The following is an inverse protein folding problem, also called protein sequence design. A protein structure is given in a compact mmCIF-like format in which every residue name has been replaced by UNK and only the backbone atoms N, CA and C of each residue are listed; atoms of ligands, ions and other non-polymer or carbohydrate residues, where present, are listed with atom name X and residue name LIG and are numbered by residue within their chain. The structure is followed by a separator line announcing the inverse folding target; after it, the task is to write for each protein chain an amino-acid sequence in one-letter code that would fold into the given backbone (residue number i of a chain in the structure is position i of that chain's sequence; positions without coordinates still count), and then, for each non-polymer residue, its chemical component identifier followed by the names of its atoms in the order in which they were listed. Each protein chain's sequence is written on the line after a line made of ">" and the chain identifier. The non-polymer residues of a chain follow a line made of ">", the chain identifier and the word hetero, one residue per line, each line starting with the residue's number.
data_IF_484121307999
#
_entry.id   IF_484121307999
#
_cell.length_a   1.000
_cell.length_b   1.000
_cell.length_c   1.000
_cell.angle_alpha   90.00
_cell.angle_beta   90.00
_cell.angle_gamma   90.00
#
_symmetry.space_group_name_H-M   'P 1'
#
loop_
_entity.id
_entity.type
_entity.pdbx_description
1 polymer ?
#
# COMPACT_ATOMS: atom_id res chain seq x y z
N UNK A 1 -46.68 -61.70 1.31
CA UNK A 1 -45.15 -62.19 0.84
C UNK A 1 -45.22 -60.91 -0.30
N UNK A 2 -44.28 -60.57 -0.53
CA UNK A 2 -43.76 -60.04 -1.74
C UNK A 2 -43.84 -58.90 -2.96
N UNK A 3 -43.35 -58.14 -2.71
CA UNK A 3 -43.21 -57.27 -4.14
C UNK A 3 -43.72 -56.79 -5.36
N UNK A 4 -43.92 -55.81 -6.49
CA UNK A 4 -43.18 -54.34 -6.00
C UNK A 4 -44.00 -54.01 -7.02
N UNK A 5 -43.49 -52.34 -7.69
CA UNK A 5 -44.04 -51.71 -8.56
C UNK A 5 -45.60 -51.08 -8.99
N UNK A 6 -45.59 -49.99 -9.55
CA UNK A 6 -44.56 -48.63 -9.47
C UNK A 6 -45.46 -47.48 -10.04
N UNK A 7 -45.62 -47.03 -8.92
CA UNK A 7 -46.09 -45.19 -9.49
C UNK A 7 -45.36 -44.24 -8.74
N UNK A 8 -44.97 -43.23 -9.60
CA UNK A 8 -45.10 -42.00 -9.41
C UNK A 8 -44.39 -41.13 -8.10
N UNK A 9 -43.15 -40.89 -8.45
CA UNK A 9 -42.13 -39.55 -7.74
C UNK A 9 -41.77 -38.88 -8.88
N UNK A 10 -43.00 -37.86 -9.39
CA UNK A 10 -42.03 -36.77 -9.76
C UNK A 10 -42.85 -35.68 -9.20
N UNK A 11 -41.97 -34.29 -9.06
CA UNK A 11 -42.49 -33.18 -7.97
C UNK A 11 -42.60 -33.61 -7.05
N UNK A 12 -40.57 -33.51 -6.53
CA UNK A 12 -40.18 -32.71 -4.98
C UNK A 12 -38.80 -32.78 -5.73
N UNK A 13 -38.37 -32.58 -7.04
CA UNK A 13 -36.76 -32.12 -7.14
C UNK A 13 -36.28 -31.42 -7.98
N UNK A 14 -37.06 -29.88 -7.97
CA UNK A 14 -36.77 -28.47 -9.01
C UNK A 14 -36.89 -27.19 -8.61
N UNK A 15 -36.87 -27.61 -6.81
CA UNK A 15 -36.65 -26.12 -6.15
C UNK A 15 -34.97 -26.23 -5.25
N UNK A 16 -34.02 -26.85 -5.11
CA UNK A 16 -32.74 -26.79 -4.63
C UNK A 16 -31.77 -26.54 -5.58
N UNK A 17 -31.83 -26.30 -6.88
CA UNK A 17 -30.73 -26.19 -7.87
C UNK A 17 -30.72 -24.86 -8.39
N UNK A 18 -31.18 -23.38 -7.42
CA UNK A 18 -30.98 -22.45 -8.00
C UNK A 18 -30.76 -21.84 -6.32
N UNK A 19 -29.80 -21.76 -5.69
CA UNK A 19 -29.04 -21.32 -4.86
C UNK A 19 -27.69 -21.69 -4.07
N UNK A 20 -27.08 -21.53 -5.40
CA UNK A 20 -25.28 -20.99 -5.94
C UNK A 20 -24.65 -20.42 -6.70
N UNK A 21 -25.64 -19.20 -7.14
CA UNK A 21 -25.32 -18.08 -7.79
C UNK A 21 -25.66 -17.04 -7.59
N UNK A 22 -25.35 -16.87 -6.14
CA UNK A 22 -25.14 -15.53 -5.79
C UNK A 22 -24.35 -14.84 -6.87
N UNK A 23 -24.66 -13.71 -7.57
CA UNK A 23 -23.78 -13.01 -8.30
C UNK A 23 -22.79 -12.06 -7.51
N UNK A 24 -21.73 -12.86 -7.06
CA UNK A 24 -20.69 -11.89 -6.10
C UNK A 24 -20.84 -10.63 -6.50
N UNK A 25 -20.83 -9.56 -6.14
CA UNK A 25 -21.06 -8.01 -6.23
C UNK A 25 -19.41 -7.78 -6.50
N UNK A 26 -18.84 -8.04 -7.45
CA UNK A 26 -17.26 -8.16 -7.64
C UNK A 26 -17.29 -6.52 -7.95
N UNK A 27 -16.38 -5.85 -6.93
CA UNK A 27 -15.85 -4.38 -7.28
C UNK A 27 -14.90 -4.43 -8.89
N UNK A 28 -16.06 -4.49 -9.71
CA UNK A 28 -15.15 -4.13 -10.96
C UNK A 28 -14.63 -2.98 -11.21
N UNK A 29 -13.57 -3.43 -12.28
CA UNK A 29 -12.08 -2.37 -12.55
C UNK A 29 -12.56 -1.14 -12.86
N UNK A 30 -12.18 0.08 -12.49
CA UNK A 30 -12.41 1.88 -12.85
C UNK A 30 -13.59 1.95 -12.39
N UNK A 31 -14.27 1.06 -11.39
CA UNK A 31 -15.64 1.49 -10.51
C UNK A 31 -15.42 1.15 -9.24
N UNK A 32 -14.23 0.83 -9.10
CA UNK A 32 -13.68 0.53 -7.66
C UNK A 32 -13.35 1.83 -6.77
N UNK A 33 -13.87 2.05 -5.11
CA UNK A 33 -13.09 3.55 -4.57
C UNK A 33 -12.07 2.86 -3.53
N UNK A 34 -11.38 3.23 -2.94
CA UNK A 34 -10.51 2.98 -2.39
C UNK A 34 -11.32 2.59 -1.20
N UNK A 35 -12.54 2.93 -1.17
CA UNK A 35 -13.37 2.11 0.70
C UNK A 35 -13.84 1.36 0.17
N UNK A 36 -14.19 0.92 -1.01
CA UNK A 36 -14.35 -0.53 -1.43
C UNK A 36 -13.91 -1.42 -1.55
N UNK A 37 -12.55 -1.09 -1.47
CA UNK A 37 -11.23 -2.28 -1.53
C UNK A 37 -10.86 -2.65 -0.23
N UNK A 38 -10.54 -1.37 0.74
CA UNK A 38 -10.55 -1.63 2.14
C UNK A 38 -11.60 -2.26 2.86
N UNK A 39 -12.72 -2.47 2.48
CA UNK A 39 -13.96 -3.41 3.12
C UNK A 39 -13.58 -4.70 2.73
N UNK A 40 -12.77 -5.47 1.92
CA UNK A 40 -12.56 -6.37 2.14
C UNK A 40 -11.12 -7.03 2.77
N UNK A 41 -10.41 -6.18 3.33
CA UNK A 41 -9.36 -6.21 4.42
C UNK A 41 -9.92 -6.72 5.70
N UNK A 42 -9.35 -7.73 6.50
CA UNK A 42 -9.89 -8.25 7.65
C UNK A 42 -10.11 -7.56 8.68
N UNK A 43 -10.51 -8.06 9.45
CA UNK A 43 -10.98 -7.09 10.80
C UNK A 43 -9.62 -7.04 11.70
N UNK A 44 -8.66 -8.20 11.88
CA UNK A 44 -7.51 -8.14 12.39
C UNK A 44 -6.11 -6.91 11.76
N UNK A 45 -6.25 -6.45 10.42
CA UNK A 45 -5.81 -5.51 10.03
C UNK A 45 -5.87 -4.27 10.99
N UNK A 46 -4.78 -3.70 11.23
CA UNK A 46 -4.46 -2.36 11.68
C UNK A 46 -3.66 -1.51 11.55
N UNK A 47 -2.87 -1.39 10.03
CA UNK A 47 -2.72 -0.88 8.99
C UNK A 47 -3.57 -1.10 7.28
N UNK A 48 -3.90 0.16 7.25
CA UNK A 48 -4.21 0.46 5.99
C UNK A 48 -3.80 1.07 5.00
N UNK A 49 -3.70 0.86 3.94
CA UNK A 49 -2.52 1.85 2.75
C UNK A 49 -3.69 2.09 1.37
N UNK A 50 -4.14 2.61 0.71
CA UNK A 50 -4.86 2.63 -0.67
C UNK A 50 -3.79 4.04 -1.63
N UNK A 51 -4.10 3.32 -2.93
CA UNK A 51 -2.92 3.99 -3.45
C UNK A 51 -3.96 4.28 -5.04
N UNK A 52 -4.72 5.24 -5.29
CA UNK A 52 -5.10 5.39 -6.76
C UNK A 52 -4.25 5.89 -8.34
N UNK A 53 -4.13 4.73 -8.23
CA UNK A 53 -2.81 4.44 -9.54
C UNK A 53 -2.97 5.11 -10.94
N UNK A 54 -4.25 4.99 -10.88
CA UNK A 54 -5.13 5.36 -12.44
C UNK A 54 -4.96 6.73 -12.33
N UNK A 55 -5.22 7.85 -11.23
CA UNK A 55 -4.89 9.07 -11.35
C UNK A 55 -3.63 9.42 -10.97
N UNK A 56 -2.57 8.71 -10.04
CA UNK A 56 -1.29 8.97 -9.86
C UNK A 56 -0.95 9.37 -11.50
N UNK A 57 -0.56 7.95 -12.50
CA UNK A 57 0.10 8.27 -13.71
C UNK A 57 -0.71 8.70 -14.52
N UNK A 58 -1.75 9.74 -14.16
CA UNK A 58 -2.22 11.18 -14.97
C UNK A 58 -1.76 12.54 -14.75
N UNK A 59 -0.56 12.32 -13.84
CA UNK A 59 -0.06 13.27 -13.30
C UNK A 59 0.79 13.75 -14.36
N UNK A 60 1.36 15.15 -14.10
CA UNK A 60 2.46 15.49 -15.25
C UNK A 60 3.38 15.38 -15.06
N UNK A 61 4.08 14.77 -13.48
CA UNK A 61 5.65 14.51 -13.50
C UNK A 61 5.32 13.07 -13.95
N UNK A 62 4.09 12.01 -14.08
CA UNK A 62 4.62 10.73 -14.68
C UNK A 62 4.79 10.89 -16.33
N UNK A 63 4.08 11.89 -16.73
CA UNK A 63 4.40 12.33 -18.00
C UNK A 63 5.34 12.77 -18.45
N UNK A 64 6.00 13.95 -17.58
CA UNK A 64 7.47 14.24 -18.07
C UNK A 64 8.19 13.02 -17.89
N UNK A 65 8.24 12.29 -16.67
CA UNK A 65 9.33 10.77 -16.90
C UNK A 65 9.34 9.90 -18.01
N UNK A 66 7.63 9.79 -18.49
CA UNK A 66 7.65 8.85 -19.76
C UNK A 66 7.96 9.58 -20.92
N UNK A 67 8.55 11.20 -21.10
CA UNK A 67 9.03 11.40 -22.28
C UNK A 67 10.94 10.94 -22.19
N UNK A 68 11.29 10.69 -20.75
CA UNK A 68 12.68 10.42 -21.07
C UNK A 68 12.92 8.91 -21.84
N UNK A 69 13.31 8.51 -23.11
CA UNK A 69 13.49 7.42 -23.69
C UNK A 69 13.59 6.30 -23.23
N UNK A 70 14.73 6.29 -21.78
CA UNK A 70 14.77 5.24 -21.12
C UNK A 70 14.04 4.69 -20.21
N UNK A 71 13.16 6.00 -19.19
CA UNK A 71 11.84 5.46 -18.61
C UNK A 71 10.55 4.78 -19.84
N UNK A 72 10.69 5.72 -20.89
CA UNK A 72 9.57 4.51 -22.02
C UNK A 72 9.70 3.76 -22.61
N UNK A 73 10.92 3.19 -22.56
CA UNK A 73 11.65 1.88 -23.06
C UNK A 73 11.09 0.82 -22.07
N UNK A 74 11.56 0.95 -20.34
CA UNK A 74 11.13 -0.10 -19.66
C UNK A 74 9.75 -0.27 -19.16
N UNK A 75 8.76 1.08 -19.08
CA UNK A 75 7.60 1.08 -19.27
C UNK A 75 6.68 -0.15 -20.66
N UNK A 76 7.40 0.22 -22.06
CA UNK A 76 6.82 -0.58 -23.05
C UNK A 76 7.20 -1.59 -22.78
N UNK A 77 8.55 -2.79 -22.25
CA UNK A 77 9.00 -3.75 -22.07
C UNK A 77 8.10 -4.30 -21.04
N UNK A 78 7.96 -3.45 -19.74
CA UNK A 78 6.74 -3.96 -19.03
C UNK A 78 5.49 -4.28 -19.50
N UNK A 79 4.91 -3.57 -19.92
CA UNK A 79 3.58 -3.38 -20.85
C UNK A 79 3.24 -5.05 -21.83
N UNK A 80 4.56 -4.94 -22.50
CA UNK A 80 4.60 -6.12 -23.59
C UNK A 80 4.75 -7.27 -22.40
N UNK A 81 5.07 -7.14 -21.82
CA UNK A 81 6.24 -8.76 -20.49
C UNK A 81 4.41 -8.98 -20.06
N UNK A 82 3.93 -8.05 -18.74
CA UNK A 82 3.07 -8.12 -18.05
C UNK A 82 1.66 -8.27 -19.03
N UNK A 83 1.36 -7.60 -19.85
CA UNK A 83 0.19 -7.50 -20.83
C UNK A 83 -0.71 -6.53 -20.18
N UNK A 84 -0.27 -6.10 -19.15
CA UNK A 84 -0.85 -4.80 -18.58
C UNK A 84 -0.10 -3.67 -19.11
N UNK A 85 -1.29 -2.41 -19.22
CA UNK A 85 -1.08 -0.79 -19.28
C UNK A 85 -1.65 -0.26 -18.35
N UNK A 86 0.00 -0.05 -17.14
CA UNK A 86 -0.41 0.66 -15.68
C UNK A 86 -1.29 1.94 -15.85
N UNK A 87 -1.06 2.33 -17.12
CA UNK A 87 -2.08 3.90 -17.26
C UNK A 87 -3.36 3.78 -17.25
N UNK A 88 -3.96 2.54 -17.85
CA UNK A 88 -5.27 2.25 -18.48
C UNK A 88 -6.11 0.95 -17.54
N UNK A 89 -5.17 -0.26 -17.04
CA UNK A 89 -5.65 -1.03 -17.02
C UNK A 89 -5.69 -1.25 -14.85
N UNK A 90 -5.37 -0.46 -13.93
CA UNK A 90 -4.30 -0.78 -13.07
C UNK A 90 -5.04 1.01 -12.29
N UNK A 91 -5.97 0.73 -11.52
CA UNK A 91 -6.91 1.74 -10.85
C UNK A 91 -6.65 1.90 -9.13
N UNK A 92 -6.31 0.80 -8.63
CA UNK A 92 -6.25 1.14 -7.11
C UNK A 92 -5.40 -0.23 -6.54
N UNK A 93 -4.46 0.08 -5.87
CA UNK A 93 -3.63 -0.74 -4.71
C UNK A 93 -4.32 -0.58 -3.98
N UNK A 94 -4.81 -1.55 -2.68
CA UNK A 94 -5.30 -1.29 -1.40
C UNK A 94 -4.58 -2.58 -0.71
N UNK A 95 -3.44 -2.10 0.29
CA UNK A 95 -2.83 -3.21 1.79
C UNK A 95 -3.47 -3.16 2.92
N UNK A 96 -3.75 -4.16 3.08
CA UNK A 96 -3.98 -4.21 4.53
C UNK A 96 -2.62 -5.03 5.42
N UNK A 97 -2.39 -4.04 6.94
CA UNK A 97 -1.24 -5.40 7.41
C UNK A 97 -1.96 -5.47 8.92
N UNK A 98 -1.17 -6.53 9.32
CA UNK A 98 -1.79 -7.03 10.33
C UNK A 98 -0.02 -7.02 11.24
N UNK A 99 -0.09 -6.92 12.99
CA UNK A 99 1.54 -6.97 13.79
C UNK A 99 0.82 -8.52 13.65
N UNK A 100 2.65 -8.98 13.55
CA UNK A 100 2.64 -10.03 14.31
C UNK A 100 3.39 -10.12 15.52
N UNK A 101 2.91 -11.23 16.11
CA UNK A 101 2.92 -11.14 17.73
C UNK A 101 4.35 -10.96 17.94
N UNK A 102 5.65 -11.22 17.32
CA UNK A 102 6.73 -10.91 17.39
C UNK A 102 7.60 -9.64 16.84
N UNK A 103 6.45 -8.85 15.95
CA UNK A 103 7.03 -7.77 15.77
C UNK A 103 7.94 -7.65 14.32
N UNK A 104 8.84 -8.73 13.92
CA UNK A 104 9.82 -8.97 13.22
C UNK A 104 9.22 -9.35 11.82
N UNK A 105 8.34 -9.39 11.19
CA UNK A 105 7.56 -10.26 9.82
C UNK A 105 5.89 -9.00 10.17
N UNK A 106 5.98 -8.27 8.96
CA UNK A 106 4.92 -7.66 8.36
C UNK A 106 4.26 -8.59 7.83
N UNK A 107 2.72 -9.03 8.31
CA UNK A 107 1.83 -9.74 7.62
C UNK A 107 0.46 -8.77 7.35
N UNK A 108 0.57 -9.12 5.89
CA UNK A 108 -1.00 -8.47 5.39
C UNK A 108 -0.93 -9.03 3.53
N UNK A 109 -1.87 -8.31 3.17
CA UNK A 109 -2.22 -8.73 2.21
C UNK A 109 -2.48 -7.42 1.00
N UNK A 110 -2.23 -7.29 -0.29
CA UNK A 110 -2.99 -6.22 -1.27
C UNK A 110 -3.78 -6.94 -2.03
N UNK A 111 -4.48 -6.10 -2.21
CA UNK A 111 -5.61 -5.85 -3.42
C UNK A 111 -5.20 -5.24 -4.28
N UNK A 112 -5.39 -5.84 -5.77
CA UNK A 112 -5.09 -4.40 -6.95
C UNK A 112 -5.65 -4.68 -7.67
N UNK A 113 -6.82 -3.25 -8.18
CA UNK A 113 -7.70 -3.70 -8.48
C UNK A 113 -7.85 -2.87 -9.90
N UNK A 114 -8.06 -3.75 -11.25
CA UNK A 114 -7.16 -3.82 -12.38
C UNK A 114 -8.10 -4.32 -13.77
N UNK A 115 -7.98 -3.98 -14.81
CA UNK A 115 -8.28 -5.21 -16.04
C UNK A 115 -6.97 -6.04 -16.54
N UNK A 116 -7.52 -7.15 -16.47
CA UNK A 116 -7.15 -8.28 -16.41
C UNK A 116 -6.90 -9.26 -17.72
N UNK A 117 -6.50 -10.13 -17.68
CA UNK A 117 -7.06 -11.17 -19.04
C UNK A 117 -5.93 -12.58 -17.61
N UNK A 118 -6.59 -13.24 -17.32
CA UNK A 118 -6.21 -14.18 -16.05
C UNK A 118 -5.33 -15.07 -16.89
N UNK A 119 -5.64 -15.93 -18.13
CA UNK A 119 -4.89 -17.04 -18.82
C UNK A 119 -3.72 -16.50 -19.23
N UNK A 120 -3.70 -14.97 -19.94
CA UNK A 120 -2.66 -14.54 -20.08
C UNK A 120 -1.14 -14.26 -18.76
N UNK A 121 -1.88 -13.74 -17.85
CA UNK A 121 -1.08 -13.83 -16.38
C UNK A 121 -0.74 -15.05 -16.10
N UNK A 122 -1.28 -16.06 -15.94
CA UNK A 122 -1.11 -17.83 -16.11
C UNK A 122 0.10 -18.17 -16.90
N UNK A 123 -0.23 -17.06 -18.26
CA UNK A 123 0.89 -17.87 -18.92
C UNK A 123 2.55 -16.92 -18.39
N UNK A 124 2.27 -15.82 -18.68
CA UNK A 124 3.76 -15.21 -17.70
C UNK A 124 3.92 -16.01 -16.48
N UNK A 125 2.99 -16.32 -15.26
CA UNK A 125 3.36 -16.73 -14.17
C UNK A 125 3.83 -18.06 -14.58
N UNK A 126 3.59 -18.95 -15.19
CA UNK A 126 4.27 -20.14 -15.69
C UNK A 126 5.68 -20.11 -16.88
N UNK A 127 6.12 -19.03 -16.89
CA UNK A 127 7.21 -18.87 -18.07
C UNK A 127 8.25 -17.99 -16.83
N UNK A 128 7.96 -17.51 -16.18
CA UNK A 128 8.88 -16.83 -14.90
C UNK A 128 8.79 -17.52 -13.71
N UNK A 129 7.82 -18.09 -13.52
CA UNK A 129 8.02 -19.01 -12.02
C UNK A 129 7.35 -20.01 -12.28
N UNK A 130 8.23 -21.52 -12.81
CA UNK A 130 7.90 -22.56 -13.61
C UNK A 130 7.44 -23.51 -12.06
N UNK A 131 8.34 -23.35 -10.88
CA UNK A 131 8.17 -24.01 -9.73
C UNK A 131 6.87 -23.62 -9.27
N UNK A 132 6.05 -22.38 -9.64
CA UNK A 132 4.74 -21.92 -8.71
C UNK A 132 3.73 -23.83 -8.60
N UNK A 133 3.42 -23.19 -7.03
CA UNK A 133 2.36 -24.71 -6.97
C UNK A 133 0.80 -23.51 -7.00
N UNK A 134 0.10 -24.61 -6.48
CA UNK A 134 -1.36 -24.03 -6.76
C UNK A 134 -2.17 -25.11 -5.53
N UNK A 135 -2.81 -24.09 -4.62
CA UNK A 135 -3.90 -24.94 -3.70
C UNK A 135 -5.55 -24.34 -3.81
N UNK A 136 -6.29 -25.42 -3.40
CA UNK A 136 -7.59 -24.69 -3.54
C UNK A 136 -7.82 -24.32 -1.69
N UNK A 137 -8.10 -22.92 -1.72
CA UNK A 137 -8.18 -22.43 -0.55
C UNK A 137 -9.76 -21.82 -0.95
N UNK A 138 -11.19 -22.90 -0.47
CA UNK A 138 -12.84 -21.94 -0.49
C UNK A 138 -13.30 -21.50 -1.90
N UNK A 139 -12.59 -22.15 -2.82
CA UNK A 139 -13.03 -22.52 -4.03
C UNK A 139 -12.07 -21.64 -4.99
N UNK A 140 -11.05 -20.83 -4.45
CA UNK A 140 -10.15 -19.79 -4.86
C UNK A 140 -8.99 -20.30 -5.14
N UNK A 141 -8.37 -20.29 -6.41
CA UNK A 141 -7.10 -20.57 -6.47
C UNK A 141 -6.21 -20.11 -6.07
N UNK A 142 -5.02 -20.43 -4.95
CA UNK A 142 -4.15 -19.25 -4.09
C UNK A 142 -2.56 -20.30 -5.14
N UNK A 143 -1.69 -19.02 -5.49
CA UNK A 143 -0.91 -19.57 -5.87
C UNK A 143 0.63 -19.47 -5.15
N UNK A 144 1.87 -20.20 -5.17
CA UNK A 144 2.58 -19.84 -4.37
C UNK A 144 3.84 -20.25 -5.00
N UNK A 145 5.28 -20.04 -4.22
CA UNK A 145 6.30 -20.45 -4.41
C UNK A 145 6.47 -19.04 -5.78
N UNK A 146 6.03 -18.04 -5.80
CA UNK A 146 6.21 -16.76 -7.24
C UNK A 146 7.80 -16.35 -6.56
N UNK A 147 8.27 -16.13 -5.60
CA UNK A 147 9.20 -15.89 -5.10
C UNK A 147 10.52 -16.37 -6.09
N UNK A 148 10.49 -17.56 -6.40
CA UNK A 148 11.67 -18.70 -6.77
C UNK A 148 12.27 -19.55 -5.83
N UNK A 149 13.21 -20.46 -6.03
CA UNK A 149 13.84 -21.09 -4.78
C UNK A 149 15.32 -20.59 -4.69
N UNK A 150 14.84 -20.20 -3.12
CA UNK A 150 15.63 -20.29 -2.20
C UNK A 150 14.98 -19.71 -0.74
N UNK A 151 15.08 -20.52 0.16
CA UNK A 151 14.50 -20.13 1.49
C UNK A 151 13.58 -19.57 2.20
N UNK A 152 12.93 -18.53 1.42
CA UNK A 152 11.65 -17.99 2.72
C UNK A 152 10.55 -17.67 1.46
N UNK A 153 10.00 -18.66 0.35
CA UNK A 153 8.83 -18.61 -0.30
C UNK A 153 7.37 -18.03 1.10
N UNK A 154 7.07 -16.79 0.86
CA UNK A 154 6.02 -16.44 1.60
C UNK A 154 5.03 -15.89 1.21
N UNK A 155 5.04 -15.10 0.02
CA UNK A 155 3.89 -14.87 -0.92
C UNK A 155 3.27 -16.00 -1.72
N UNK A 156 2.19 -15.56 -1.60
CA UNK A 156 0.66 -15.94 -1.59
C UNK A 156 0.22 -15.18 -2.78
N UNK A 157 -0.52 -15.41 -4.27
CA UNK A 157 -1.37 -15.09 -4.99
C UNK A 157 -2.73 -15.62 -4.66
N UNK A 158 -3.57 -14.62 -5.46
CA UNK A 158 -5.03 -15.40 -6.14
C UNK A 158 -5.70 -14.25 -6.96
N UNK A 159 -6.65 -14.94 -7.69
CA UNK A 159 -7.32 -14.46 -8.84
C UNK A 159 -8.81 -14.45 -7.83
N UNK A 160 -8.74 -13.32 -7.09
CA UNK A 160 -10.05 -12.99 -6.25
C UNK A 160 -11.83 -12.85 -6.90
N UNK A 161 -11.18 -12.23 -7.96
CA UNK A 161 -12.33 -12.10 -9.09
C UNK A 161 -12.08 -11.79 -10.59
N UNK A 162 -12.37 -11.10 -11.33
CA UNK A 162 -12.25 -10.49 -12.63
C UNK A 162 -11.90 -9.47 -12.79
N UNK A 163 -11.85 -8.93 -11.72
CA UNK A 163 -11.13 -7.01 -11.43
C UNK A 163 -10.06 -6.95 -10.44
N UNK A 164 -9.65 -8.18 -9.69
CA UNK A 164 -9.02 -8.09 -8.22
C UNK A 164 -8.16 -9.44 -8.33
N UNK A 165 -7.23 -9.19 -7.98
CA UNK A 165 -5.92 -9.45 -7.64
C UNK A 165 -5.26 -9.49 -6.32
N UNK A 166 -4.83 -10.52 -5.63
CA UNK A 166 -4.34 -10.82 -4.17
C UNK A 166 -2.72 -10.66 -4.64
N UNK A 167 -2.09 -10.19 -3.70
CA UNK A 167 -0.79 -11.22 -3.23
C UNK A 167 -0.44 -10.73 -1.71
N UNK A 168 0.27 -11.01 -1.03
CA UNK A 168 1.11 -10.99 0.17
C UNK A 168 1.25 -12.35 1.07
N UNK A 169 1.43 -12.42 2.52
CA UNK A 169 1.35 -13.40 3.31
C UNK A 169 0.61 -14.33 2.84
N UNK A 170 0.38 -15.73 3.06
CA UNK A 170 -0.67 -16.89 3.38
C UNK A 170 -2.01 -16.30 4.17
N UNK A 171 -1.63 -15.73 5.11
CA UNK A 171 -2.33 -15.21 6.47
C UNK A 171 -3.40 -13.76 5.27
N UNK A 172 -2.80 -13.12 4.97
CA UNK A 172 -3.35 -12.06 4.10
C UNK A 172 -4.22 -11.85 2.69
N UNK A 173 -3.78 -13.51 1.88
CA UNK A 173 -4.24 -13.75 1.04
C UNK A 173 -5.56 -14.44 0.94
N UNK A 174 -5.55 -15.17 2.24
CA UNK A 174 -6.68 -16.29 3.28
C UNK A 174 -7.92 -15.31 3.62
N UNK A 175 -7.34 -14.39 4.25
CA UNK A 175 -8.02 -12.96 5.11
C UNK A 175 -8.48 -12.66 4.20
N UNK A 176 -8.67 -12.05 2.97
CA UNK A 176 -8.94 -11.31 2.21
C UNK A 176 -10.36 -12.20 1.53
N UNK A 177 -9.66 -12.89 1.22
CA UNK A 177 -10.57 -14.53 0.50
C UNK A 177 -12.11 -14.57 1.52
N UNK A 178 -11.58 -14.38 2.41
CA UNK A 178 -13.04 -14.94 3.78
C UNK A 178 -13.93 -13.52 4.03
N UNK A 179 -13.53 -12.87 4.17
CA UNK A 179 -14.10 -11.47 3.89
C UNK A 179 -14.86 -11.12 2.74
N UNK A 180 -14.48 -11.09 1.51
CA UNK A 180 -14.82 -11.52 0.07
C UNK A 180 -15.94 -12.58 0.33
N UNK A 181 -15.60 -12.99 1.10
CA UNK A 181 -17.12 -14.18 1.17
C UNK A 181 -18.03 -14.11 2.22
N UNK A 182 -17.68 -13.16 2.89
CA UNK A 182 -18.45 -12.88 4.33
C UNK A 182 -18.45 -14.33 5.39
N UNK A 183 -17.23 -14.56 5.05
CA UNK A 183 -17.10 -15.63 6.27
C UNK A 183 -15.98 -15.36 7.40
N UNK A 184 -15.57 -13.99 7.41
CA UNK A 184 -14.88 -13.24 8.02
C UNK A 184 -15.11 -11.72 8.27
N UNK A 185 -15.13 -11.15 9.71
CA UNK A 185 -15.68 -10.16 9.65
C UNK A 185 -14.35 -8.86 9.01
N UNK A 186 -14.49 -7.33 8.14
CA UNK A 186 -13.79 -6.48 7.66
C UNK A 186 -13.34 -5.98 8.46
N UNK A 187 -12.36 -4.95 8.28
CA UNK A 187 -11.82 -4.17 9.03
C UNK A 187 -12.41 -2.98 9.46
N UNK A 188 -13.18 -2.92 8.96
CA UNK A 188 -14.57 -1.59 9.24
C UNK A 188 -15.33 -2.15 10.57
N UNK A 189 -15.31 -3.62 11.13
CA UNK A 189 -15.83 -3.91 12.37
C UNK A 189 -14.59 -3.46 13.44
N UNK A 190 -13.40 -2.95 13.09
CA UNK A 190 -12.45 -3.23 13.65
C UNK A 190 -12.43 -1.04 14.30
N UNK A 191 -13.22 -1.18 15.86
CA UNK A 191 -13.74 -0.29 16.38
C UNK A 191 -12.60 0.98 16.43
N UNK A 192 -11.09 0.32 16.67
CA UNK A 192 -9.91 1.30 16.68
C UNK A 192 -9.27 1.90 15.27
N UNK A 193 -9.27 0.68 14.10
CA UNK A 193 -9.28 1.51 12.95
C UNK A 193 -10.83 2.24 11.67
N UNK A 194 -11.54 2.09 12.37
CA UNK A 194 -13.08 2.86 11.90
C UNK A 194 -12.74 3.86 12.28
N UNK A 195 -12.08 4.24 13.44
CA UNK A 195 -12.28 5.48 14.46
C UNK A 195 -10.92 6.57 13.36
N UNK A 196 -9.54 5.48 13.18
CA UNK A 196 -8.51 6.11 12.20
C UNK A 196 -9.28 6.58 11.41
N UNK A 197 -9.53 5.51 10.22
CA UNK A 197 -10.09 5.50 9.06
C UNK A 197 -11.27 6.72 8.52
N UNK A 198 -12.18 7.39 9.74
CA UNK A 198 -12.82 8.11 9.86
C UNK A 198 -12.16 9.62 9.63
N UNK A 199 -10.89 9.85 10.33
CA UNK A 199 -9.79 10.95 10.44
C UNK A 199 -9.12 11.66 9.23
N UNK A 200 -8.67 9.81 7.90
CA UNK A 200 -8.19 9.96 6.76
C UNK A 200 -8.87 10.72 5.40
N UNK A 201 -7.35 11.38 4.93
CA UNK A 201 -8.62 12.08 3.32
C UNK A 201 -8.20 10.82 2.46
N UNK A 202 -9.73 10.47 2.39
CA UNK A 202 -9.63 9.06 1.14
C UNK A 202 -9.54 9.70 -0.02
N UNK A 203 -9.42 11.07 -0.33
CA UNK A 203 -10.03 11.57 -1.58
C UNK A 203 -8.30 11.33 -2.42
N UNK A 204 -7.35 11.51 -1.43
CA UNK A 204 -6.24 11.58 -1.61
C UNK A 204 -5.85 10.53 -2.62
N UNK A 205 -4.38 10.77 -3.56
CA UNK A 205 -3.63 10.07 -4.43
C UNK A 205 -3.46 8.85 -3.68
N UNK A 206 -2.84 9.13 -2.85
CA UNK A 206 -2.63 7.62 -1.40
C UNK A 206 -2.56 8.58 -0.48
N UNK A 207 -3.05 7.12 0.24
CA UNK A 207 -3.34 7.73 1.74
C UNK A 207 -3.14 5.93 2.47
N UNK A 208 -2.53 6.39 3.89
CA UNK A 208 -2.50 5.24 5.03
C UNK A 208 -3.08 5.70 6.24
N UNK A 209 -3.23 4.68 7.36
CA UNK A 209 -4.53 4.74 8.37
C UNK A 209 -3.65 3.51 9.49
N UNK A 210 -3.34 4.23 10.39
CA UNK A 210 -2.71 2.98 11.48
C UNK A 210 -3.78 2.97 12.71
N UNK A 211 -4.01 2.19 13.07
CA UNK A 211 -4.25 1.60 14.58
C UNK A 211 -3.00 0.83 15.48
N UNK A 212 -2.10 2.23 16.08
CA UNK A 212 -0.72 2.02 17.11
C UNK A 212 -1.75 1.12 18.32
N UNK A 213 -1.23 -0.09 18.72
CA UNK A 213 -1.65 -0.87 19.76
C UNK A 213 -0.17 -0.05 20.99
N UNK A 214 -0.81 0.32 22.33
CA UNK A 214 -0.04 0.41 23.50
C UNK A 214 1.54 -0.37 22.95
N UNK A 215 1.05 -1.59 23.28
CA UNK A 215 2.05 -2.67 23.08
C UNK A 215 2.83 -2.54 21.82
N UNK A 216 2.64 -2.30 21.05
CA UNK A 216 3.25 -2.26 19.69
C UNK A 216 4.70 -0.83 19.76
N UNK A 217 3.72 0.57 20.19
CA UNK A 217 4.77 1.69 20.51
C UNK A 217 5.77 1.09 21.47
N UNK A 218 4.92 0.84 22.71
CA UNK A 218 5.70 0.42 23.83
C UNK A 218 7.08 -0.80 23.28
N UNK A 219 7.24 -1.39 22.55
CA UNK A 219 8.36 -2.21 21.76
C UNK A 219 8.98 -1.73 21.04
N UNK A 220 8.85 -0.66 20.31
CA UNK A 220 9.27 0.07 18.92
C UNK A 220 10.47 0.95 20.58
N UNK A 221 9.53 1.41 21.10
CA UNK A 221 10.24 2.43 22.41
C UNK A 221 11.64 1.79 23.01
N UNK A 222 11.18 0.58 23.55
CA UNK A 222 12.32 -0.52 24.37
C UNK A 222 13.12 -0.75 23.06
N UNK A 223 13.47 -0.88 21.55
CA UNK A 223 14.05 -1.17 20.40
C UNK A 223 14.83 0.07 20.11
N UNK A 224 14.04 1.42 20.55
CA UNK A 224 14.56 2.48 19.78
C UNK A 224 14.21 3.68 20.72
N UNK A 225 15.24 3.88 21.69
CA UNK A 225 14.63 4.85 22.98
C UNK A 225 14.58 6.49 22.47
N UNK A 226 14.66 6.59 21.18
CA UNK A 226 14.22 7.94 20.83
C UNK A 226 12.74 8.19 20.21
N UNK A 227 12.35 6.90 19.93
CA UNK A 227 10.91 6.92 19.99
C UNK A 227 9.81 7.25 21.05
N UNK A 228 10.52 7.84 22.07
CA UNK A 228 9.61 7.94 23.18
C UNK A 228 8.87 8.90 23.63
N UNK A 229 9.48 10.09 22.12
CA UNK A 229 8.49 11.04 22.05
C UNK A 229 7.04 10.56 21.28
N UNK A 230 6.95 9.09 20.82
CA UNK A 230 5.71 8.91 20.50
C UNK A 230 4.78 7.97 21.78
N UNK A 231 5.34 8.49 23.11
CA UNK A 231 4.72 7.95 24.08
C UNK A 231 3.34 8.19 23.92
N UNK A 232 1.83 7.09 23.90
CA UNK A 232 0.78 7.62 24.18
C UNK A 232 -0.07 8.17 22.48
N UNK A 233 0.95 8.18 21.97
CA UNK A 233 0.48 8.11 20.54
C UNK A 233 -0.17 6.42 20.17
N UNK A 234 -1.77 6.98 19.79
CA UNK A 234 -2.73 5.82 19.45
C UNK A 234 -2.64 5.46 17.61
N UNK A 235 -2.67 6.26 17.19
CA UNK A 235 -3.03 6.03 15.54
C UNK A 235 -1.91 7.01 14.85
N UNK A 236 -2.21 6.54 13.62
CA UNK A 236 -1.04 7.53 12.67
C UNK A 236 -1.99 7.80 11.02
N UNK A 237 -2.14 8.83 10.71
CA UNK A 237 -2.60 9.12 9.43
C UNK A 237 -2.03 9.50 8.63
N UNK A 238 -2.26 9.41 7.27
CA UNK A 238 -1.39 9.65 5.92
C UNK A 238 -2.01 10.36 4.78
N UNK A 239 -1.70 11.25 3.79
CA UNK A 239 -1.70 11.28 2.77
C UNK A 239 -1.07 12.45 1.95
N UNK A 240 -1.15 11.69 0.84
CA UNK A 240 -0.45 12.36 -0.32
C UNK A 240 -1.34 12.62 -1.60
N UNK A 241 -1.55 13.72 -1.98
CA UNK A 241 -2.08 14.33 -3.22
C UNK A 241 -1.32 15.39 -3.93
N UNK A 242 -1.61 15.57 -5.07
CA UNK A 242 -1.25 16.23 -5.94
C UNK A 242 -2.15 17.15 -6.68
N UNK A 243 -2.44 18.77 -6.05
CA UNK A 243 -3.32 19.46 -6.46
C UNK A 243 -2.81 20.98 -6.82
N UNK A 244 -3.33 21.31 -7.87
CA UNK A 244 -3.07 22.57 -8.10
C UNK A 244 -1.17 23.26 -8.30
N UNK A 245 -0.82 22.06 -9.07
CA UNK A 245 0.51 21.96 -9.20
C UNK A 245 1.41 22.28 -8.03
N UNK A 246 0.81 21.53 -6.56
CA UNK A 246 1.85 21.59 -5.67
C UNK A 246 1.43 19.79 -5.29
N UNK A 247 2.49 19.33 -4.52
CA UNK A 247 2.87 17.93 -3.87
C UNK A 247 2.82 18.37 -2.71
N UNK A 248 1.28 17.80 -2.41
CA UNK A 248 0.73 18.30 -0.58
C UNK A 248 1.08 16.47 -0.03
N UNK A 249 1.76 16.40 0.73
CA UNK A 249 1.36 15.31 2.18
C UNK A 249 0.91 16.16 3.75
N UNK A 250 0.13 15.27 4.00
CA UNK A 250 -0.17 15.32 5.28
C UNK A 250 -0.36 14.16 6.88
N UNK A 251 0.51 14.44 7.68
CA UNK A 251 0.94 13.65 8.30
C UNK A 251 0.21 13.31 9.53
N UNK A 252 -0.56 12.73 10.38
CA UNK A 252 -1.41 12.92 11.31
C UNK A 252 -1.49 12.12 12.85
N UNK A 253 -0.64 11.91 13.64
CA UNK A 253 -0.43 11.17 14.89
C UNK A 253 -2.28 11.48 15.77
N UNK A 254 -2.39 10.68 16.37
CA UNK A 254 -3.39 10.73 17.49
C UNK A 254 -2.92 10.39 18.52
N UNK A 255 -3.91 10.86 19.97
CA UNK A 255 -3.80 10.37 20.99
C UNK A 255 -2.56 11.43 21.50
N UNK A 256 -2.24 10.66 22.96
CA UNK A 256 -1.53 11.60 24.11
C UNK A 256 -2.00 12.86 24.71
N UNK A 257 -1.66 13.28 25.83
CA UNK A 257 -1.98 14.36 26.75
C UNK A 257 -1.71 15.23 25.64
N UNK A 258 -2.16 16.63 25.72
CA UNK A 258 -1.46 18.21 24.89
C UNK A 258 -0.28 18.26 25.24
N UNK A 259 0.44 18.14 26.57
CA UNK A 259 1.68 17.72 27.16
C UNK A 259 2.52 17.49 25.65
N UNK A 260 2.15 15.96 25.51
CA UNK A 260 3.13 15.03 25.02
C UNK A 260 2.57 15.20 23.51
N UNK A 261 1.79 15.91 23.17
CA UNK A 261 1.49 16.34 21.84
C UNK A 261 2.59 17.69 21.39
N UNK A 262 2.44 18.15 22.31
CA UNK A 262 3.56 19.77 22.45
C UNK A 262 4.78 19.64 22.35
N UNK A 263 5.42 18.07 23.02
CA UNK A 263 6.68 17.89 23.32
C UNK A 263 6.86 17.57 21.80
N UNK A 264 6.60 16.47 21.00
CA UNK A 264 6.50 15.87 20.07
C UNK A 264 6.66 16.93 19.05
N UNK A 265 5.54 17.59 18.89
CA UNK A 265 5.59 19.10 18.00
C UNK A 265 6.97 20.19 18.29
N UNK A 266 7.05 20.40 19.44
CA UNK A 266 8.81 20.98 19.31
C UNK A 266 9.98 19.73 19.32
N UNK A 267 9.99 18.46 19.29
CA UNK A 267 10.71 17.85 19.08
C UNK A 267 11.10 17.95 17.68
N UNK A 268 9.75 17.71 16.74
CA UNK A 268 10.04 17.75 15.12
C UNK A 268 10.24 18.86 14.48
N UNK A 269 10.08 20.29 14.99
CA UNK A 269 10.10 21.86 14.77
C UNK A 269 11.98 21.69 15.33
N UNK A 270 12.36 21.21 16.63
CA UNK A 270 13.91 21.19 16.85
C UNK A 270 14.62 20.67 15.63
N UNK A 271 14.14 19.48 15.35
CA UNK A 271 15.08 18.32 14.09
C UNK A 271 14.76 19.34 12.55
N UNK A 272 13.44 19.83 12.15
CA UNK A 272 13.46 20.81 11.38
C UNK A 272 14.37 22.21 10.93
N UNK A 273 14.63 22.62 12.54
CA UNK A 273 15.56 23.88 12.61
C UNK A 273 17.19 23.44 12.55
N UNK A 274 17.64 22.32 12.67
CA UNK A 274 18.36 21.53 12.26
C UNK A 274 19.05 21.09 11.53
N UNK A 275 17.78 19.96 10.58
CA UNK A 275 17.67 20.43 8.81
C UNK A 275 17.91 21.90 8.33
N UNK A 276 17.46 22.52 8.82
CA UNK A 276 17.55 24.12 8.13
C UNK A 276 19.17 24.62 8.17
N UNK A 277 19.95 24.78 9.69
CA UNK A 277 21.40 24.69 9.45
C UNK A 277 21.90 24.08 9.00
N UNK A 278 21.97 22.42 8.11
CA UNK A 278 22.52 21.96 7.38
C UNK A 278 22.05 22.50 6.09
N UNK A 279 21.06 22.54 5.71
CA UNK A 279 20.70 23.43 4.54
C UNK A 279 21.30 24.73 4.18
N UNK A 280 21.70 25.64 5.26
CA UNK A 280 21.90 26.88 4.69
C UNK A 280 22.80 27.17 3.63
N UNK A 281 23.49 25.98 2.93
CA UNK A 281 24.19 25.96 1.92
C UNK A 281 23.52 25.43 0.95
N UNK A 282 22.17 25.09 1.05
CA UNK A 282 21.24 24.36 -0.28
C UNK A 282 20.26 25.08 -0.11
N UNK A 283 19.84 26.41 -1.23
CA UNK A 283 18.83 27.04 -0.93
C UNK A 283 17.44 26.23 -1.56
N UNK A 284 17.09 24.93 -2.52
CA UNK A 284 16.47 24.07 -2.87
C UNK A 284 15.87 23.02 -1.57
N UNK A 285 17.12 22.64 -0.23
CA UNK A 285 16.43 22.18 0.56
C UNK A 285 16.30 23.30 1.31
N UNK A 286 16.42 24.64 1.63
CA UNK A 286 15.64 25.52 2.41
C UNK A 286 14.37 25.72 2.30
N UNK A 287 14.13 25.31 1.13
CA UNK A 287 12.57 26.22 0.38
C UNK A 287 11.58 24.87 0.73
N UNK A 288 12.08 23.66 0.97
CA UNK A 288 11.51 21.96 1.09
C UNK A 288 10.80 22.74 2.57
N UNK A 289 11.73 22.59 3.39
CA UNK A 289 11.79 22.68 4.94
C UNK A 289 10.93 24.02 5.60
N UNK A 290 10.86 25.00 5.16
CA UNK A 290 9.78 26.11 4.93
C UNK A 290 8.59 25.87 4.98
N UNK A 291 8.32 24.51 3.39
CA UNK A 291 7.31 24.49 3.23
C UNK A 291 6.10 23.04 4.10
N UNK A 292 7.61 22.42 5.49
CA UNK A 292 6.62 21.65 6.31
C UNK A 292 5.96 22.47 7.24
N UNK A 293 4.64 22.55 7.71
CA UNK A 293 4.60 23.25 8.91
C UNK A 293 3.91 22.03 9.77
N UNK A 294 4.40 22.01 11.30
CA UNK A 294 4.32 21.80 12.31
C UNK A 294 3.53 22.06 13.48
N UNK A 295 2.12 21.19 13.57
CA UNK A 295 1.29 21.94 14.38
C UNK A 295 0.71 20.73 15.61
N UNK A 296 0.37 21.01 16.88
CA UNK A 296 0.17 20.07 17.96
C UNK A 296 -1.22 21.15 18.22
N UNK A 297 -2.52 19.78 19.12
CA UNK A 297 -3.61 20.09 19.55
C UNK A 297 -3.71 19.31 20.59
N UNK A 298 -4.80 19.39 21.20
CA UNK A 298 -5.40 18.29 22.34
C UNK A 298 -5.04 16.87 22.14
N UNK A 299 -5.58 16.25 21.34
CA UNK A 299 -5.09 15.14 21.07
C UNK A 299 -4.43 14.77 19.84
N UNK A 300 -3.57 15.66 19.10
CA UNK A 300 -2.92 15.01 17.70
C UNK A 300 -1.78 16.17 17.42
N UNK A 301 -0.43 15.67 17.14
CA UNK A 301 0.50 16.42 16.09
C UNK A 301 0.27 16.05 14.35
N UNK A 302 0.00 17.19 14.12
CA UNK A 302 0.40 17.23 12.29
C UNK A 302 1.40 17.93 11.82
N UNK A 303 2.06 17.16 10.98
CA UNK A 303 3.02 17.20 10.19
C UNK A 303 2.30 17.79 8.36
N UNK A 304 2.08 18.78 7.94
CA UNK A 304 1.89 19.24 6.82
C UNK A 304 3.11 19.78 5.88
N UNK A 305 2.33 19.47 4.55
CA UNK A 305 3.66 19.74 3.58
C UNK A 305 3.01 20.09 2.30
N UNK A 306 3.48 21.03 1.45
CA UNK A 306 2.76 21.92 0.39
C UNK A 306 3.87 22.40 -0.29
N UNK A 307 4.45 21.76 -1.15
CA UNK A 307 5.66 21.59 -2.05
C UNK A 307 5.59 22.41 -3.37
N UNK A 308 6.07 23.19 -4.08
CA UNK A 308 5.46 23.35 -5.60
C UNK A 308 6.26 22.50 -6.25
N UNK A 309 5.40 22.08 -7.74
CA UNK A 309 6.62 21.17 -8.70
C UNK A 309 7.96 22.07 -8.96
N UNK A 310 7.64 23.38 -9.01
CA UNK A 310 8.95 24.34 -9.16
C UNK A 310 9.87 24.11 -8.45
N UNK A 311 9.57 24.08 -7.15
CA UNK A 311 10.53 23.27 -6.15
C UNK A 311 11.20 22.27 -5.44
N UNK A 312 10.36 20.96 -6.09
CA UNK A 312 10.68 19.92 -6.65
C UNK A 312 11.22 19.85 -7.40
N UNK A 313 11.47 20.61 -8.88
CA UNK A 313 12.31 20.17 -9.82
C UNK A 313 13.57 21.05 -9.45
N UNK A 314 13.58 22.10 -8.86
CA UNK A 314 15.03 22.61 -8.10
C UNK A 314 15.92 21.88 -7.56
N UNK A 315 14.88 20.71 -6.47
CA UNK A 315 15.47 20.34 -5.29
C UNK A 315 16.04 18.93 -6.34
N UNK A 316 15.42 18.56 -7.15
CA UNK A 316 16.22 17.08 -8.09
C UNK A 316 17.07 17.77 -8.91
N UNK A 317 16.87 18.81 -9.50
CA UNK A 317 18.50 19.27 -10.34
C UNK A 317 19.91 19.36 -9.60
N UNK A 318 19.47 19.94 -7.87
CA UNK A 318 20.44 20.21 -7.08
C UNK A 318 20.94 18.66 -6.69
N UNK A 319 19.68 17.90 -6.28
CA UNK A 319 20.38 16.62 -6.79
C UNK A 319 21.31 15.71 -7.33
N UNK A 320 20.81 16.02 -8.57
CA UNK A 320 21.64 15.55 -9.61
C UNK A 320 22.93 16.51 -9.92
N UNK A 321 22.77 17.41 -9.90
CA UNK A 321 24.22 18.49 -9.82
C UNK A 321 25.24 17.41 -9.17
N UNK A 322 24.95 17.41 -7.18
CA UNK A 322 25.67 16.84 -6.62
C UNK A 322 26.09 15.47 -6.42
N UNK A 323 25.08 14.31 -6.92
CA UNK A 323 25.53 12.93 -7.64
C UNK A 323 26.50 13.12 -8.53
N UNK A 324 26.52 14.09 -9.26
CA UNK A 324 27.10 14.25 -10.65
C UNK A 324 28.43 14.28 -10.40
N UNK A 325 28.62 15.62 -9.22
CA UNK A 325 29.97 15.94 -8.54
C UNK A 325 30.82 15.05 -7.72
N UNK A 326 30.52 14.03 -7.44
CA UNK A 326 30.71 12.86 -6.74
C UNK A 326 31.08 11.70 -7.60
N UNK A 327 30.62 11.96 -8.65
CA UNK A 327 30.96 10.58 -9.59
C UNK A 327 32.43 11.54 -10.40
N UNK A 328 32.72 12.36 -10.27
CA UNK A 328 33.79 13.56 -10.93
C UNK A 328 34.96 12.84 -10.00
N UNK A 329 34.65 13.49 -8.53
CA UNK A 329 35.99 13.59 -7.69
C UNK A 329 36.36 12.09 -7.81
N UNK A 330 35.65 10.87 -7.89
CA UNK A 330 35.80 9.28 -7.94
C UNK A 330 36.78 8.89 -9.34
N UNK A 331 36.25 9.85 -10.37
CA UNK A 331 37.39 9.79 -11.31
C UNK A 331 38.59 10.01 -11.83
N UNK A 332 38.43 11.36 -11.00
CA UNK A 332 39.80 12.05 -10.96
C UNK A 332 40.71 11.68 -9.53
N UNK A 333 40.37 10.30 -8.86
CA UNK A 333 41.11 10.18 -7.95
C UNK A 333 42.59 9.27 -8.33
N UNK A 334 44.00 9.91 -8.30
CA UNK A 334 45.06 8.97 -8.86
C UNK A 334 44.55 6.84 -8.52
N UNK A 335 44.75 6.31 -9.21
CA UNK A 335 44.44 5.22 -9.29
C UNK A 335 45.83 4.67 -8.39
N UNK A 336 45.33 4.18 -7.08
CA UNK A 336 45.86 3.80 -5.81
C UNK A 336 46.99 2.37 -6.68
N UNK A 337 48.39 3.24 -7.04
CA UNK A 337 49.60 1.94 -7.45
C UNK A 337 49.38 0.60 -6.26
N UNK A 338 49.04 -0.38 -7.31
CA UNK A 338 49.13 -1.80 -6.24
C UNK A 338 50.62 -1.58 -6.13
N UNK A 339 51.30 -1.64 -5.04
CA UNK A 339 52.78 -2.24 -4.76
C UNK A 339 52.49 -3.42 -4.05
#
# INVERSE_FOLDING_TARGET
>A
MKKATSIGSIVLLAVFLLASCAPSSSIKAGSATAESLIRLLPKTSMGVFAVDVHRGMATPSVSKMLQDPQAKQKYDEFVKMAGIDPMKDVYFVVMGLTATPNGTSQEGGVIVNLRYNKDSFLAVMKDKAPEFQSESYNGVTIYSNLDGSETKQTTRAAFLDDSNILFGSEAGVKGIIDVHQKKAESVMQNTAMAGVLKKVDKAALAWGAFSLPPDLVKKGIESVPQLKVLEGVTALTMSFDHRLSNFIADIRTAGGTKEQNDTLASTLNGLKGLGAMLAAQEPAAGDLLNAIEITSGQDFVRLYISVSEEAMDKLAKAAQARAGDLMKIKKDAPAEEKK
#
